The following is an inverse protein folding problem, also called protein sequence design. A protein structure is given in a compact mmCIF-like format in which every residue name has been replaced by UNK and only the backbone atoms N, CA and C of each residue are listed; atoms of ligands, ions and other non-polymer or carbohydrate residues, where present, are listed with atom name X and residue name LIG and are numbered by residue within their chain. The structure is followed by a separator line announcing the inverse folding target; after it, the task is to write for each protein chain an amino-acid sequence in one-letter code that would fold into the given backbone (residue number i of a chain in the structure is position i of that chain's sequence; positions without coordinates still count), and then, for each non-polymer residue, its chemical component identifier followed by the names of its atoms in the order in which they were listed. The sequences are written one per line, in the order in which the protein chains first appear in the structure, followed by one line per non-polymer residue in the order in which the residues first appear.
data_IF_634400135844
#
_entry.id   IF_634400135844
#
_cell.length_a   1.000
_cell.length_b   1.000
_cell.length_c   1.000
_cell.angle_alpha   90.00
_cell.angle_beta   90.00
_cell.angle_gamma   90.00
#
_symmetry.space_group_name_H-M   'P 1'
#
loop_
_entity.id
_entity.type
_entity.pdbx_description
1 polymer ?
#
# COMPACT_ATOMS: atom_id res chain seq x y z
N UNK A 1 -14.64 -5.58 12.33
CA UNK A 1 -13.08 -5.34 11.65
C UNK A 1 -12.22 -6.13 11.54
N UNK A 2 -11.66 -6.34 10.11
CA UNK A 2 -10.68 -7.56 9.63
C UNK A 2 -9.26 -7.62 10.02
N UNK A 3 -8.66 -9.17 10.57
CA UNK A 3 -7.47 -9.21 10.17
C UNK A 3 -6.84 -10.46 9.17
N UNK A 4 -5.78 -10.21 8.42
CA UNK A 4 -5.41 -11.14 7.31
C UNK A 4 -4.16 -11.65 7.48
N UNK A 5 -4.01 -12.77 7.43
CA UNK A 5 -2.60 -13.39 7.16
C UNK A 5 -2.30 -13.99 5.90
N UNK A 6 -1.81 -13.97 5.20
CA UNK A 6 -1.43 -14.72 3.62
C UNK A 6 -0.30 -15.57 3.84
N UNK A 7 0.36 -16.67 3.63
CA UNK A 7 1.67 -17.77 3.11
C UNK A 7 1.43 -17.85 1.98
N UNK A 8 1.96 -16.95 0.54
CA UNK A 8 1.58 -17.70 -0.63
C UNK A 8 0.07 -17.74 -1.40
N UNK A 9 -0.42 -16.92 -1.70
CA UNK A 9 -1.65 -16.62 -1.99
C UNK A 9 -1.89 -15.19 -3.25
N UNK A 10 -3.45 -15.24 -2.96
CA UNK A 10 -3.88 -14.46 -3.99
C UNK A 10 -5.01 -13.83 -3.74
N UNK A 11 -5.39 -12.56 -3.10
CA UNK A 11 -6.10 -12.16 -2.66
C UNK A 11 -6.86 -11.14 -3.48
N UNK A 12 -8.05 -11.19 -3.71
CA UNK A 12 -9.57 -10.28 -4.22
C UNK A 12 -10.57 -9.94 -3.34
N UNK A 13 -10.99 -8.90 -3.34
CA UNK A 13 -12.10 -8.12 -3.11
C UNK A 13 -12.14 -6.74 -2.41
N UNK A 14 -13.27 -6.69 -1.86
CA UNK A 14 -13.73 -5.50 -1.72
C UNK A 14 -14.44 -5.06 -0.35
N UNK A 15 -13.94 -3.98 0.23
CA UNK A 15 -14.28 -4.34 1.95
C UNK A 15 -14.43 -2.10 2.24
N UNK A 16 -15.22 -2.02 3.78
CA UNK A 16 -14.91 -0.66 4.13
C UNK A 16 -13.85 -0.74 4.59
N UNK A 17 -13.43 -1.80 6.20
CA UNK A 17 -12.16 -1.38 6.52
C UNK A 17 -11.49 -2.81 6.36
N UNK A 18 -10.16 -2.42 6.98
CA UNK A 18 -9.15 -3.52 7.11
C UNK A 18 -8.02 -2.57 8.08
N UNK A 19 -7.99 -3.42 9.19
CA UNK A 19 -6.92 -3.27 10.45
C UNK A 19 -5.62 -3.49 9.84
N UNK A 20 -5.01 -5.03 9.63
CA UNK A 20 -4.08 -5.51 9.55
C UNK A 20 -4.07 -6.34 8.78
N UNK A 21 -2.70 -6.01 7.46
CA UNK A 21 -2.43 -7.82 6.94
C UNK A 21 -1.54 -7.80 6.95
N UNK A 22 -0.88 -9.12 6.84
CA UNK A 22 0.87 -9.31 6.63
C UNK A 22 0.56 -10.53 5.59
N UNK A 23 1.19 -10.58 4.29
CA UNK A 23 0.93 -11.01 3.44
C UNK A 23 3.22 -11.64 2.80
N UNK A 24 3.02 -12.80 2.99
CA UNK A 24 4.67 -13.15 2.69
C UNK A 24 4.95 -13.67 1.51
N UNK A 25 4.07 -14.09 0.18
CA UNK A 25 4.42 -13.92 -1.34
C UNK A 25 2.77 -14.07 -1.67
N UNK A 26 2.33 -12.94 -2.69
CA UNK A 26 1.18 -12.98 -3.08
C UNK A 26 0.82 -11.45 -4.27
N UNK A 27 -0.05 -12.28 -4.81
CA UNK A 27 -1.31 -11.09 -6.02
C UNK A 27 -2.03 -10.81 -4.63
N UNK A 28 -2.38 -9.46 -4.72
CA UNK A 28 -3.15 -8.36 -3.90
C UNK A 28 -3.73 -7.48 -4.91
N UNK A 29 -5.41 -7.59 -4.87
CA UNK A 29 -6.18 -6.98 -5.53
C UNK A 29 -6.95 -6.28 -4.66
N UNK A 30 -7.28 -5.13 -4.21
CA UNK A 30 -8.22 -4.35 -3.06
C UNK A 30 -8.69 -3.43 -2.72
N UNK A 31 -9.50 -3.04 -3.03
CA UNK A 31 -10.95 -1.92 -2.93
C UNK A 31 -11.14 -1.61 -1.67
N UNK A 32 -11.26 -0.45 -0.80
CA UNK A 32 -11.43 -0.44 0.73
C UNK A 32 -11.27 1.05 1.12
N UNK A 33 -12.84 1.75 1.94
CA UNK A 33 -12.14 2.86 2.75
C UNK A 33 -11.48 3.54 2.87
N UNK A 34 -10.93 2.25 3.89
CA UNK A 34 -9.62 2.73 5.19
C UNK A 34 -9.01 1.18 5.35
N UNK A 35 -7.20 1.50 5.18
CA UNK A 35 -6.46 0.48 5.19
C UNK A 35 -4.99 1.31 5.97
N UNK A 36 -5.62 0.49 7.76
CA UNK A 36 -4.53 0.99 8.08
C UNK A 36 -2.73 0.61 8.25
N UNK A 37 -2.67 -0.72 8.39
CA UNK A 37 -1.10 -1.85 8.26
C UNK A 37 -1.17 -2.62 7.63
N UNK A 38 0.01 -2.71 6.88
CA UNK A 38 -0.07 -3.49 6.23
C UNK A 38 1.50 -3.84 6.04
N UNK A 39 1.79 -5.09 5.88
CA UNK A 39 3.40 -5.25 5.68
C UNK A 39 3.22 -7.13 4.46
N UNK A 40 4.25 -6.41 3.81
CA UNK A 40 4.06 -7.49 2.11
C UNK A 40 5.65 -7.91 2.33
N UNK A 41 5.98 -8.87 2.09
CA UNK A 41 7.32 -9.63 2.10
C UNK A 41 7.91 -9.43 0.29
N UNK A 42 7.23 -10.41 -0.09
CA UNK A 42 6.83 -10.38 -1.82
C UNK A 42 5.31 -10.06 -2.47
N UNK A 43 5.55 -9.24 -3.29
CA UNK A 43 3.90 -9.51 -4.22
C UNK A 43 3.96 -8.64 -5.39
N UNK A 44 2.87 -8.51 -6.27
CA UNK A 44 2.37 -7.42 -6.47
C UNK A 44 0.65 -7.18 -6.42
N UNK A 45 1.02 -5.51 -5.91
CA UNK A 45 -0.05 -5.00 -4.99
C UNK A 45 -0.91 -4.04 -5.87
N UNK A 46 -2.35 -4.14 -6.47
CA UNK A 46 -3.04 -2.80 -7.17
C UNK A 46 -4.41 -2.70 -5.56
N UNK A 47 -4.44 -1.14 -5.40
CA UNK A 47 -5.04 -1.18 -4.51
C UNK A 47 -5.73 0.12 -4.34
N UNK A 48 -6.79 0.61 -4.28
CA UNK A 48 -7.99 1.73 -4.09
C UNK A 48 -8.35 1.80 -2.73
N UNK A 49 -7.61 3.59 -2.20
CA UNK A 49 -8.39 3.78 -0.46
C UNK A 49 -8.77 5.45 -0.52
N UNK A 50 -9.33 5.30 0.10
CA UNK A 50 -9.67 6.71 0.71
C UNK A 50 -8.60 7.13 1.69
N UNK A 51 -8.10 6.47 2.06
CA UNK A 51 -7.27 6.38 3.53
C UNK A 51 -5.98 4.97 3.50
N UNK A 52 -4.78 5.08 3.59
CA UNK A 52 -3.91 4.97 4.24
C UNK A 52 -2.98 4.85 4.64
N UNK A 53 -2.77 4.04 5.84
CA UNK A 53 -2.28 5.04 7.11
C UNK A 53 -0.50 4.20 6.96
N UNK A 54 -0.19 3.10 6.63
CA UNK A 54 0.86 2.18 7.15
C UNK A 54 0.77 1.45 6.13
N UNK A 55 1.79 1.24 5.15
CA UNK A 55 2.73 0.41 4.83
C UNK A 55 3.99 -0.06 4.50
N UNK A 56 4.19 -1.07 4.86
CA UNK A 56 5.91 -1.86 4.62
C UNK A 56 6.04 -2.50 3.86
N UNK A 57 7.23 -2.58 3.04
CA UNK A 57 6.77 -3.44 1.92
C UNK A 57 8.68 -3.77 1.96
N UNK A 58 8.85 -5.07 1.74
CA UNK A 58 10.09 -5.87 1.50
C UNK A 58 10.95 -6.21 -0.44
N UNK A 59 9.84 -6.42 -1.05
CA UNK A 59 10.10 -6.29 -2.38
C UNK A 59 9.01 -6.41 -3.24
N UNK A 60 8.94 -5.59 -4.02
CA UNK A 60 7.58 -5.93 -5.04
C UNK A 60 7.39 -4.68 -5.74
N UNK A 61 5.55 -4.69 -6.74
CA UNK A 61 5.22 -3.92 -7.86
C UNK A 61 4.06 -3.75 -7.02
N UNK A 62 3.93 -2.39 -6.67
CA UNK A 62 2.77 -1.74 -6.30
C UNK A 62 2.22 -0.93 -6.71
N UNK A 63 0.29 -0.72 -7.35
CA UNK A 63 -0.36 0.24 -8.22
C UNK A 63 -1.24 0.28 -6.97
N UNK A 64 -1.32 2.27 -6.63
CA UNK A 64 -1.91 2.45 -5.68
C UNK A 64 -3.03 3.93 -6.17
N UNK A 65 -4.17 4.01 -5.67
CA UNK A 65 -4.94 5.00 -5.65
C UNK A 65 -5.11 5.24 -4.70
N UNK A 66 -4.69 6.28 -3.60
CA UNK A 66 -5.10 6.92 -2.49
C UNK A 66 -5.02 8.94 -2.13
N UNK A 67 -6.05 8.87 -1.51
CA UNK A 67 -6.46 10.49 -1.21
C UNK A 67 -5.39 10.80 -0.08
N UNK A 68 -5.41 10.12 0.50
CA UNK A 68 -4.75 10.18 1.85
C UNK A 68 -3.82 9.16 2.14
N UNK A 69 -2.11 9.62 1.65
CA UNK A 69 -1.25 8.79 2.41
C UNK A 69 -0.32 8.92 3.88
N UNK A 70 -0.02 8.37 4.95
CA UNK A 70 0.07 8.67 6.02
C UNK A 70 2.22 8.08 6.05
N UNK A 71 1.95 6.94 5.88
CA UNK A 71 3.62 6.36 5.49
C UNK A 71 3.50 4.99 5.06
N UNK A 72 5.01 5.21 4.56
CA UNK A 72 5.20 4.30 3.50
C UNK A 72 6.67 4.03 3.75
N UNK A 73 6.93 2.65 3.95
CA UNK A 73 8.59 2.25 3.54
C UNK A 73 8.28 1.34 2.48
N UNK A 74 9.66 0.99 1.67
CA UNK A 74 9.83 0.25 1.00
C UNK A 74 11.13 0.19 0.41
N UNK A 75 11.27 -1.19 0.46
CA UNK A 75 13.21 -1.63 0.80
C UNK A 75 13.26 -1.70 -0.77
N UNK A 76 12.98 -2.88 -1.62
CA UNK A 76 13.35 -3.24 -3.28
C UNK A 76 11.67 -3.22 -3.81
N UNK A 77 11.68 -2.84 -4.92
CA UNK A 77 10.60 -2.22 -5.62
C UNK A 77 9.83 -0.94 -6.56
N UNK A 78 8.99 -0.91 -7.07
CA UNK A 78 8.52 -0.46 -7.93
C UNK A 78 7.29 -0.28 -7.75
N UNK A 79 7.36 1.12 -7.25
CA UNK A 79 5.88 1.98 -7.23
C UNK A 79 5.12 2.54 -8.17
N UNK A 80 3.79 2.99 -8.66
CA UNK A 80 3.36 3.75 -9.09
C UNK A 80 1.89 4.05 -8.52
N UNK A 81 1.58 5.10 -8.21
CA UNK A 81 0.77 5.73 -7.96
C UNK A 81 0.12 7.06 -8.38
N UNK A 82 -1.60 7.54 -7.53
CA UNK A 82 -2.11 8.67 -7.17
C UNK A 82 -2.55 9.17 -6.38
N UNK A 83 -1.91 10.20 -5.53
CA UNK A 83 -2.57 10.89 -4.38
C UNK A 83 -2.71 12.23 -4.42
N UNK A 84 -3.83 12.98 -3.18
CA UNK A 84 -3.36 14.20 -2.74
C UNK A 84 -2.85 14.72 -1.91
N UNK A 85 -2.75 13.82 -0.59
CA UNK A 85 -1.92 13.80 0.11
C UNK A 85 -1.12 12.74 0.99
N UNK A 86 0.47 13.28 1.12
CA UNK A 86 1.36 12.39 1.29
C UNK A 86 1.99 13.17 2.22
N UNK A 87 2.25 12.01 3.37
CA UNK A 87 2.87 12.65 4.83
C UNK A 87 4.02 12.26 4.95
N UNK A 88 4.48 10.61 4.55
CA UNK A 88 6.05 10.28 4.50
C UNK A 88 5.66 9.38 3.65
N UNK A 89 7.07 9.38 2.50
CA UNK A 89 7.39 7.85 2.02
C UNK A 89 9.32 7.78 1.97
N UNK A 90 9.40 6.69 1.92
CA UNK A 90 11.05 6.05 2.20
C UNK A 90 11.19 4.71 1.50
N UNK A 91 12.07 4.98 0.47
CA UNK A 91 12.64 3.87 -0.43
C UNK A 91 14.32 3.44 -0.53
N UNK A 92 14.57 2.45 -0.63
CA UNK A 92 15.94 2.14 -0.25
C UNK A 92 16.19 1.67 -1.98
N UNK A 93 15.57 0.81 -2.59
CA UNK A 93 16.28 0.07 -3.88
C UNK A 93 15.03 0.14 -4.86
N UNK A 94 14.72 1.39 -4.99
CA UNK A 94 13.31 0.94 -6.03
C UNK A 94 13.17 2.79 -6.99
N UNK A 95 11.85 2.25 -7.27
CA UNK A 95 11.65 3.68 -8.20
C UNK A 95 9.85 3.62 -7.74
N UNK A 96 9.77 5.01 -7.95
CA UNK A 96 8.51 5.71 -7.45
C UNK A 96 8.22 6.25 -8.89
N UNK A 97 7.21 6.42 -8.81
CA UNK A 97 6.40 7.14 -9.82
C UNK A 97 4.91 7.55 -9.29
N UNK A 98 5.35 8.11 -8.52
CA UNK A 98 4.07 8.87 -7.90
C UNK A 98 3.85 10.21 -8.32
N UNK A 99 2.16 10.77 -9.01
CA UNK A 99 1.89 11.79 -8.88
C UNK A 99 0.99 12.40 -7.91
N UNK A 100 1.43 13.57 -7.18
CA UNK A 100 0.85 13.94 -5.63
C UNK A 100 0.51 15.48 -6.43
N UNK A 101 -0.96 15.73 -6.10
CA UNK A 101 -0.97 16.82 -5.97
C UNK A 101 -0.65 17.74 -4.73
N UNK A 102 0.69 18.39 -4.70
CA UNK A 102 1.04 18.47 -3.16
C UNK A 102 0.54 19.51 -2.50
N UNK A 103 0.00 19.33 -1.17
CA UNK A 103 0.30 20.22 0.01
C UNK A 103 0.96 19.19 0.45
N UNK A 104 2.13 19.63 0.60
CA UNK A 104 3.40 18.86 1.67
C UNK A 104 2.86 19.37 2.73
N UNK A 105 2.29 18.51 3.40
CA UNK A 105 2.08 19.03 5.25
C UNK A 105 3.33 18.55 5.86
N UNK A 106 4.27 19.64 6.19
CA UNK A 106 5.60 19.51 6.59
C UNK A 106 5.28 18.93 7.86
#
# INVERSE_FOLDING_TARGET
MKRQNIWNGKIFGTGKYLERANISNGKISRTAKYLERQNISNGQISRTAKYLKRQNISNGQISRTAKYLKRQNIWNGQISGTGKYLERQSISNGQDAHSTNLKSCL
#
